data_IF_952026266374
#
_entry.id   IF_952026266374
#
_cell.length_a   1.000
_cell.length_b   1.000
_cell.length_c   1.000
_cell.angle_alpha   90.00
_cell.angle_beta   90.00
_cell.angle_gamma   90.00
#
_symmetry.space_group_name_H-M   'P 1'
#
loop_
_entity.id
_entity.type
_entity.pdbx_description
1 polymer ?
#
# COMPACT_ATOMS: atom_id res chain seq x y z
N UNK A 1 -5.06 -0.22 21.08
CA UNK A 1 -4.91 -0.37 19.57
C UNK A 1 -6.18 -1.28 19.24
N UNK A 2 -5.06 -2.82 19.50
CA UNK A 2 -5.58 -3.95 18.76
C UNK A 2 -7.17 -3.99 18.73
N UNK A 3 -7.86 -3.25 20.14
CA UNK A 3 -9.63 -3.71 20.56
C UNK A 3 -10.33 -2.25 19.82
N UNK A 4 -9.79 -1.34 19.51
CA UNK A 4 -10.78 -0.39 18.65
C UNK A 4 -10.75 -1.36 16.83
N UNK A 5 -9.58 -2.15 16.80
CA UNK A 5 -9.28 -2.65 15.37
C UNK A 5 -10.21 -3.63 14.99
N UNK A 6 -9.86 -4.80 16.32
CA UNK A 6 -10.84 -5.47 16.66
C UNK A 6 -12.47 -5.75 16.45
N UNK A 7 -12.71 -4.44 17.18
CA UNK A 7 -13.69 -4.28 17.59
C UNK A 7 -14.76 -3.63 15.94
N UNK A 8 -13.91 -3.00 15.15
CA UNK A 8 -14.26 -2.88 13.38
C UNK A 8 -14.31 -4.11 13.07
N UNK A 9 -13.67 -5.02 13.09
CA UNK A 9 -13.59 -6.10 12.74
C UNK A 9 -14.42 -7.31 13.01
N UNK A 10 -15.03 -7.27 14.19
CA UNK A 10 -16.15 -8.15 14.68
C UNK A 10 -16.84 -8.86 14.06
N UNK A 11 -17.71 -7.88 13.27
CA UNK A 11 -18.48 -8.95 12.62
C UNK A 11 -18.76 -9.65 11.79
N UNK A 12 -17.19 -9.06 10.92
CA UNK A 12 -16.73 -10.29 9.61
C UNK A 12 -15.66 -11.15 10.18
N UNK A 13 -15.43 -11.06 11.69
CA UNK A 13 -14.04 -12.22 12.27
C UNK A 13 -15.09 -13.06 13.20
N UNK A 14 -16.06 -13.09 13.90
CA UNK A 14 -17.19 -13.20 14.83
C UNK A 14 -17.91 -13.98 14.29
N UNK A 15 -18.63 -13.79 13.25
CA UNK A 15 -20.16 -14.11 12.85
C UNK A 15 -19.86 -14.38 11.08
N UNK A 16 -20.91 -15.06 10.61
CA UNK A 16 -21.31 -15.52 9.20
C UNK A 16 -21.07 -14.62 8.54
N UNK A 17 -20.69 -13.01 8.71
CA UNK A 17 -20.89 -11.92 7.57
C UNK A 17 -19.80 -12.13 7.01
N UNK A 18 -19.71 -12.02 5.29
CA UNK A 18 -18.61 -11.33 4.96
C UNK A 18 -18.51 -10.49 4.29
N UNK A 19 -17.09 -9.47 4.34
CA UNK A 19 -16.92 -8.62 3.88
C UNK A 19 -17.52 -8.10 2.62
N UNK A 20 -18.03 -7.81 2.16
CA UNK A 20 -18.66 -7.55 0.46
C UNK A 20 -17.88 -6.40 -0.45
N UNK A 21 -16.83 -6.69 -0.63
CA UNK A 21 -15.94 -5.47 -1.37
C UNK A 21 -16.17 -5.72 -3.47
N UNK A 22 -16.50 -4.62 -3.62
CA UNK A 22 -16.96 -4.97 -4.93
C UNK A 22 -16.03 -5.58 -6.03
N UNK A 23 -14.94 -5.32 -6.14
CA UNK A 23 -14.01 -6.05 -6.86
C UNK A 23 -13.31 -7.44 -6.70
N UNK A 24 -13.45 -7.28 -5.10
CA UNK A 24 -13.60 -8.68 -4.81
C UNK A 24 -14.63 -10.03 -5.22
N UNK A 25 -16.35 -9.27 -4.47
CA UNK A 25 -17.23 -10.13 -5.24
C UNK A 25 -17.05 -10.90 -6.74
N UNK A 26 -17.13 -9.49 -7.22
CA UNK A 26 -16.70 -9.80 -9.02
C UNK A 26 -15.95 -10.06 -9.92
N UNK A 27 -13.99 -9.76 -9.12
CA UNK A 27 -13.25 -10.74 -10.06
C UNK A 27 -12.09 -11.60 -8.74
N UNK A 28 -12.02 -10.55 -7.90
CA UNK A 28 -10.74 -11.36 -6.78
C UNK A 28 -11.33 -12.65 -6.43
N UNK A 29 -12.08 -12.42 -5.69
CA UNK A 29 -13.25 -13.81 -5.17
C UNK A 29 -13.28 -14.95 -5.79
N UNK A 30 -14.18 -14.88 -7.09
CA UNK A 30 -14.00 -15.69 -8.19
C UNK A 30 -13.14 -16.38 -8.42
N UNK A 31 -11.82 -15.89 -8.40
CA UNK A 31 -10.31 -16.20 -8.86
C UNK A 31 -9.66 -17.04 -7.90
N UNK A 32 -9.78 -16.59 -6.74
CA UNK A 32 -9.56 -17.29 -5.33
C UNK A 32 -10.34 -18.54 -5.00
N UNK A 33 -11.08 -18.97 -5.67
CA UNK A 33 -12.48 -19.96 -5.44
C UNK A 33 -12.13 -20.89 -6.53
N UNK A 34 -11.23 -20.26 -7.35
CA UNK A 34 -10.79 -21.28 -8.75
C UNK A 34 -9.76 -21.56 -8.55
N UNK A 35 -8.58 -21.30 -7.96
CA UNK A 35 -7.50 -21.70 -7.29
C UNK A 35 -7.31 -22.38 -6.97
N UNK A 36 -8.09 -22.11 -5.19
CA UNK A 36 -8.48 -23.19 -4.41
C UNK A 36 -9.02 -24.60 -4.54
N UNK A 37 -9.90 -25.12 -5.35
CA UNK A 37 -10.55 -25.66 -5.96
C UNK A 37 -9.55 -26.67 -6.50
N UNK A 38 -8.66 -25.88 -8.23
CA UNK A 38 -7.49 -26.06 -8.59
C UNK A 38 -6.43 -27.27 -7.22
N UNK A 39 -6.10 -26.19 -6.41
CA UNK A 39 -5.27 -26.28 -5.39
C UNK A 39 -5.51 -27.71 -4.41
N UNK A 40 -6.73 -27.83 -4.28
CA UNK A 40 -7.17 -28.87 -3.42
C UNK A 40 -7.11 -30.64 -4.43
N UNK A 41 -7.44 -30.48 -5.72
CA UNK A 41 -7.31 -31.21 -6.93
C UNK A 41 -6.09 -31.59 -7.42
N UNK A 42 -5.21 -31.01 -7.72
CA UNK A 42 -3.80 -31.30 -8.32
C UNK A 42 -2.55 -30.80 -7.22
N UNK A 43 -3.10 -30.34 -6.01
CA UNK A 43 -1.67 -29.81 -5.33
C UNK A 43 -0.96 -28.58 -6.02
N UNK A 44 -1.29 -28.70 -7.30
CA UNK A 44 -0.70 -27.43 -7.98
C UNK A 44 -1.29 -25.94 -7.63
N UNK A 45 -0.41 -25.11 -8.51
CA UNK A 45 -1.09 -23.78 -8.14
C UNK A 45 -1.84 -23.73 -9.97
N UNK A 46 -3.37 -22.77 -10.40
CA UNK A 46 -3.74 -22.42 -11.28
C UNK A 46 -2.36 -21.95 -12.03
N UNK A 47 -2.28 -22.11 -13.54
CA UNK A 47 -1.18 -21.39 -14.32
C UNK A 47 -2.42 -20.35 -15.02
N UNK A 48 -3.36 -21.15 -15.34
CA UNK A 48 -4.44 -20.48 -16.22
C UNK A 48 -5.45 -20.22 -16.20
N UNK A 49 -6.47 -19.06 -16.18
CA UNK A 49 -7.80 -19.34 -15.90
C UNK A 49 -8.60 -19.33 -16.98
N UNK A 50 -9.41 -20.63 -17.37
CA UNK A 50 -10.08 -20.68 -18.51
C UNK A 50 -11.46 -19.80 -18.72
N UNK A 51 -11.80 -19.26 -17.79
CA UNK A 51 -13.56 -18.89 -17.61
C UNK A 51 -13.56 -17.56 -17.47
N UNK A 52 -12.41 -16.68 -17.87
CA UNK A 52 -12.15 -15.21 -18.26
C UNK A 52 -11.77 -15.40 -19.84
N UNK A 53 -12.41 -14.47 -20.23
CA UNK A 53 -12.54 -13.97 -22.09
C UNK A 53 -11.53 -15.05 -23.03
N UNK A 54 -12.17 -16.53 -22.87
CA UNK A 54 -11.60 -17.80 -23.31
C UNK A 54 -10.40 -18.65 -23.24
N UNK A 55 -9.88 -17.76 -22.03
CA UNK A 55 -8.28 -17.91 -21.03
C UNK A 55 -7.46 -16.74 -21.10
N UNK A 56 -6.78 -16.62 -19.80
CA UNK A 56 -5.80 -15.61 -19.29
C UNK A 56 -4.98 -16.06 -18.77
N UNK A 57 -3.87 -15.75 -18.78
CA UNK A 57 -2.47 -16.19 -17.56
C UNK A 57 -3.70 -16.12 -16.23
N UNK A 58 -3.18 -16.83 -15.52
CA UNK A 58 -3.70 -16.75 -13.77
C UNK A 58 -2.05 -16.61 -13.12
N UNK A 59 -0.82 -16.87 -13.16
CA UNK A 59 0.60 -16.16 -12.77
C UNK A 59 0.88 -15.88 -13.56
N UNK A 60 1.02 -14.48 -13.67
CA UNK A 60 1.65 -13.25 -14.32
C UNK A 60 0.50 -12.09 -14.36
N UNK A 61 -0.46 -12.87 -14.27
CA UNK A 61 -1.24 -11.52 -13.70
C UNK A 61 -1.29 -10.91 -12.71
N UNK A 62 -1.05 -9.15 -12.88
CA UNK A 62 -0.34 -8.46 -12.08
C UNK A 62 -1.99 -7.96 -10.45
N UNK A 63 -2.87 -8.57 -11.23
CA UNK A 63 -3.67 -8.57 -9.40
C UNK A 63 -3.77 -9.83 -8.78
N UNK A 64 -3.59 -10.77 -8.85
CA UNK A 64 -4.33 -12.18 -8.79
C UNK A 64 -3.05 -12.25 -7.52
N UNK A 65 -1.59 -11.64 -7.34
CA UNK A 65 -0.95 -11.38 -5.87
C UNK A 65 -0.53 -12.83 -5.17
N UNK A 66 -0.55 -14.38 -6.08
CA UNK A 66 -0.26 -15.81 -5.58
C UNK A 66 0.55 -15.99 -4.22
N UNK A 67 1.81 -15.26 -4.96
CA UNK A 67 3.44 -15.36 -4.02
C UNK A 67 3.02 -14.62 -3.01
N UNK A 68 1.76 -13.53 -2.77
CA UNK A 68 2.15 -13.16 -1.50
C UNK A 68 2.03 -13.46 -0.59
N UNK A 69 2.36 -14.27 0.46
CA UNK A 69 2.54 -15.14 1.14
C UNK A 69 1.16 -15.27 2.50
N UNK A 70 0.68 -13.82 2.57
CA UNK A 70 -0.77 -13.71 3.45
C UNK A 70 -2.04 -14.40 2.27
N UNK A 71 -1.46 -13.86 1.00
CA UNK A 71 -3.34 -14.95 0.01
C UNK A 71 -3.03 -16.76 0.43
N UNK A 72 -1.78 -16.86 0.85
CA UNK A 72 -2.26 -18.62 0.86
C UNK A 72 -3.14 -18.86 2.16
N UNK A 73 -3.69 -17.99 2.90
CA UNK A 73 -5.32 -18.01 3.67
C UNK A 73 -6.40 -18.45 2.54
N UNK A 74 -6.16 -17.86 1.59
CA UNK A 74 -7.45 -18.14 0.22
C UNK A 74 -7.79 -19.33 -0.29
N UNK A 75 -6.39 -20.28 -0.05
CA UNK A 75 -6.70 -21.53 -0.20
C UNK A 75 -6.63 -22.43 0.45
N UNK A 76 -6.87 -21.58 1.57
CA UNK A 76 -6.99 -22.70 3.20
C UNK A 76 -8.82 -22.65 3.47
N UNK A 77 -9.28 -21.74 3.11
CA UNK A 77 -10.33 -21.12 3.52
C UNK A 77 -11.38 -20.62 2.67
N UNK A 78 -13.03 -20.59 2.67
CA UNK A 78 -13.59 -20.17 1.67
C UNK A 78 -12.94 -19.09 1.78
N UNK A 79 -13.10 -17.65 0.42
CA UNK A 79 -12.53 -16.33 -0.29
C UNK A 79 -13.13 -15.64 0.53
N UNK A 80 -14.61 -15.20 0.77
CA UNK A 80 -15.09 -14.07 1.77
C UNK A 80 -14.31 -14.24 3.63
N UNK A 81 -14.15 -15.29 4.01
CA UNK A 81 -13.79 -16.21 5.33
C UNK A 81 -12.11 -15.56 5.32
N UNK A 82 -11.69 -16.30 4.00
CA UNK A 82 -9.82 -15.50 4.24
C UNK A 82 -9.86 -14.38 4.02
N UNK A 83 -10.69 -13.55 3.27
CA UNK A 83 -10.51 -12.44 3.06
C UNK A 83 -10.78 -11.37 3.91
N UNK A 84 -11.57 -11.84 4.72
CA UNK A 84 -12.61 -11.01 6.67
C UNK A 84 -10.80 -10.93 7.33
N UNK A 85 -10.30 -12.30 7.42
CA UNK A 85 -9.08 -12.51 7.94
C UNK A 85 -7.78 -11.65 7.82
N UNK A 86 -7.48 -11.85 6.24
CA UNK A 86 -6.54 -11.12 6.09
C UNK A 86 -6.58 -9.07 6.23
N UNK A 87 -7.83 -8.65 5.93
CA UNK A 87 -8.33 -7.89 5.77
C UNK A 87 -7.72 -7.08 7.90
N UNK A 88 -8.90 -8.35 8.69
CA UNK A 88 -8.68 -7.67 9.76
C UNK A 88 -6.41 -7.69 10.12
N UNK A 89 -6.02 -8.78 9.54
CA UNK A 89 -4.14 -8.79 10.44
C UNK A 89 -3.92 -8.02 9.35
N UNK A 90 -4.52 -6.80 8.31
CA UNK A 90 -3.78 -6.03 7.23
C UNK A 90 -3.80 -4.78 8.15
N UNK A 91 -5.04 -4.25 8.72
CA UNK A 91 -5.26 -3.45 9.25
C UNK A 91 -4.58 -3.10 10.41
N UNK A 92 -4.50 -4.71 11.13
CA UNK A 92 -3.60 -4.41 12.56
C UNK A 92 -2.03 -4.12 12.56
N UNK A 93 -1.47 -4.35 11.08
CA UNK A 93 -0.30 -4.71 10.64
C UNK A 93 0.18 -3.00 10.51
N UNK A 94 -0.85 -2.18 10.02
CA UNK A 94 -1.08 -0.97 9.41
C UNK A 94 -0.58 0.18 10.46
N UNK A 95 -1.52 -0.44 11.33
CA UNK A 95 -1.68 0.19 12.79
C UNK A 95 -0.61 0.15 13.55
N UNK A 96 -0.10 -1.20 14.12
CA UNK A 96 1.15 -1.64 14.84
C UNK A 96 2.37 -0.90 13.63
N UNK A 97 2.50 -1.13 12.60
CA UNK A 97 3.56 -0.31 12.07
C UNK A 97 3.40 0.86 12.26
N UNK A 98 2.45 1.79 11.82
CA UNK A 98 2.34 3.08 12.45
C UNK A 98 2.60 3.12 13.69
N UNK A 99 2.34 2.52 14.58
CA UNK A 99 2.57 2.93 15.74
C UNK A 99 4.05 2.59 16.28
N UNK A 100 4.85 1.55 15.68
CA UNK A 100 6.54 1.73 15.84
C UNK A 100 7.12 2.93 15.12
N UNK A 101 6.96 2.99 14.04
CA UNK A 101 7.12 3.94 13.41
C UNK A 101 7.43 5.12 14.07
N UNK A 102 5.92 5.86 14.65
CA UNK A 102 5.98 7.27 15.45
C UNK A 102 6.92 6.71 16.92
N UNK A 103 6.81 5.27 17.42
CA UNK A 103 7.71 5.44 18.73
C UNK A 103 9.31 5.92 18.56
N UNK A 104 9.59 5.58 16.86
CA UNK A 104 11.13 5.23 16.08
C UNK A 104 11.12 6.65 15.99
N UNK A 105 11.00 7.78 15.74
CA UNK A 105 10.55 9.25 15.86
C UNK A 105 10.48 10.10 17.46
N UNK A 106 10.25 8.84 18.58
CA UNK A 106 10.71 9.58 19.98
C UNK A 106 9.22 10.22 20.46
N UNK A 107 8.16 10.02 20.04
CA UNK A 107 6.96 10.27 20.17
C UNK A 107 6.55 9.50 21.31
N UNK A 108 5.48 9.61 22.51
CA UNK A 108 5.20 9.24 23.65
C UNK A 108 4.31 8.19 23.17
N UNK A 109 3.81 6.71 24.29
CA UNK A 109 2.97 5.67 23.94
C UNK A 109 1.65 6.27 23.63
N UNK A 110 1.68 7.20 23.57
CA UNK A 110 -0.44 7.85 23.76
C UNK A 110 -0.27 8.43 21.93
N UNK A 111 0.56 9.10 22.07
CA UNK A 111 0.83 9.81 20.51
C UNK A 111 0.75 8.94 19.82
N UNK A 112 2.03 8.00 19.46
CA UNK A 112 2.20 6.91 18.84
C UNK A 112 0.39 5.83 18.74
N UNK A 113 -0.34 5.55 19.73
CA UNK A 113 -1.55 5.26 19.64
C UNK A 113 -2.10 5.45 18.79
N UNK A 114 -2.66 7.12 19.07
CA UNK A 114 -3.48 7.98 18.07
C UNK A 114 -2.55 7.59 16.71
N UNK A 115 -1.38 8.15 16.08
CA UNK A 115 -1.20 7.67 15.10
C UNK A 115 -1.34 6.29 14.19
N UNK A 116 -1.21 5.22 15.45
CA UNK A 116 -1.81 3.99 14.59
C UNK A 116 -2.81 3.96 14.37
N UNK A 117 -3.67 4.42 15.38
CA UNK A 117 -5.17 4.49 15.05
C UNK A 117 -5.88 5.14 14.02
N UNK A 118 -5.33 6.00 13.64
CA UNK A 118 -5.35 7.33 12.57
C UNK A 118 -4.76 6.73 11.45
N UNK A 119 -3.66 5.77 10.93
CA UNK A 119 -3.85 5.35 9.98
C UNK A 119 -4.47 4.30 9.57
N UNK A 120 -4.29 2.89 10.32
CA UNK A 120 -5.19 1.73 10.63
C UNK A 120 -6.41 2.16 10.28
N UNK A 121 -7.34 2.90 10.90
CA UNK A 121 -8.83 3.21 10.76
C UNK A 121 -9.18 3.98 9.81
N UNK A 122 -8.42 4.97 8.92
CA UNK A 122 -8.29 5.84 8.07
C UNK A 122 -9.66 5.53 6.78
N UNK A 123 -10.17 6.50 6.67
CA UNK A 123 -11.24 6.46 5.70
C UNK A 123 -10.44 6.08 4.28
N UNK A 124 -9.45 6.24 4.00
CA UNK A 124 -8.74 6.00 3.03
C UNK A 124 -8.66 4.56 2.77
N UNK A 125 -7.84 3.56 3.44
CA UNK A 125 -7.51 2.01 4.14
C UNK A 125 -9.19 1.70 4.09
N UNK A 126 -10.14 1.81 4.28
CA UNK A 126 -11.60 1.49 4.74
C UNK A 126 -12.24 1.73 3.36
N UNK A 127 -11.96 2.91 2.55
CA UNK A 127 -12.53 2.70 1.32
C UNK A 127 -12.24 1.82 0.22
N UNK A 128 -10.86 1.92 0.42
CA UNK A 128 -9.73 1.16 -0.79
C UNK A 128 -10.22 -0.54 -0.37
N UNK A 129 -10.02 -0.90 1.21
CA UNK A 129 -10.75 -2.37 0.84
C UNK A 129 -12.31 -2.60 0.69
N UNK A 130 -13.13 -2.09 1.01
CA UNK A 130 -14.65 -1.54 0.40
C UNK A 130 -14.66 -1.94 -1.38
N UNK A 131 -13.54 -1.05 -1.75
CA UNK A 131 -13.35 -1.05 -3.48
C UNK A 131 -13.13 -2.85 -3.91
N UNK A 132 -12.40 -3.45 -2.92
CA UNK A 132 -11.68 -4.57 -3.57
C UNK A 132 -10.39 -4.68 -3.93
N UNK A 133 -9.76 -3.59 -4.37
CA UNK A 133 -8.28 -4.13 -5.04
C UNK A 133 -7.51 -4.68 -3.90
N UNK A 134 -7.55 -5.68 -3.87
CA UNK A 134 -6.56 -5.84 -2.58
C UNK A 134 -5.01 -6.13 -2.39
N UNK A 135 -4.45 -6.29 -4.25
CA UNK A 135 -2.78 -5.41 -4.13
C UNK A 135 -2.89 -4.12 -3.38
N UNK A 136 -3.60 -3.18 -3.89
CA UNK A 136 -3.13 -1.70 -3.26
C UNK A 136 -3.30 -1.76 -1.75
N UNK A 137 -4.67 -2.52 -0.82
CA UNK A 137 -4.58 -2.17 0.13
C UNK A 137 -3.30 -2.76 1.36
N UNK A 138 -2.89 -4.08 0.14
CA UNK A 138 -2.06 -4.96 1.09
C UNK A 138 -0.81 -4.19 0.97
N UNK A 139 -0.36 -3.34 -0.33
CA UNK A 139 0.75 -2.34 -0.39
C UNK A 139 0.68 -1.33 0.71
N UNK A 140 -0.69 -0.76 0.56
CA UNK A 140 -0.69 0.70 1.64
C UNK A 140 -0.75 0.50 3.05
N UNK A 141 -1.13 -1.11 3.74
CA UNK A 141 -1.00 -1.77 4.80
C UNK A 141 0.40 -1.63 5.33
N UNK A 142 0.92 -2.45 4.27
CA UNK A 142 3.04 -2.61 4.82
C UNK A 142 3.46 -1.15 4.47
N UNK A 143 3.28 -0.14 4.44
CA UNK A 143 3.57 1.22 3.95
C UNK A 143 4.53 1.61 5.70
N UNK A 144 4.44 1.45 6.61
CA UNK A 144 4.51 2.26 8.02
C UNK A 144 5.58 1.09 8.10
N UNK A 145 5.60 -0.25 8.23
CA UNK A 145 6.45 -0.96 8.48
C UNK A 145 7.70 -0.90 8.00
N UNK A 146 7.83 -0.71 6.23
CA UNK A 146 8.64 -0.63 5.40
C UNK A 146 9.61 0.57 5.63
N UNK A 147 8.80 1.82 6.00
CA UNK A 147 9.14 3.19 6.91
C UNK A 147 10.21 3.33 7.64
N UNK A 148 9.67 1.68 8.70
CA UNK A 148 10.45 1.62 9.81
C UNK A 148 11.52 1.29 9.46
N UNK A 149 11.30 -0.16 9.12
CA UNK A 149 12.68 -1.25 8.49
C UNK A 149 13.91 -0.52 7.49
N UNK A 150 13.47 1.11 6.53
CA UNK A 150 14.34 1.74 6.01
C UNK A 150 15.37 2.89 7.11
N UNK A 151 14.09 3.00 8.09
CA UNK A 151 15.13 3.90 8.70
C UNK A 151 15.63 3.39 9.92
N UNK A 152 15.15 2.31 10.45
CA UNK A 152 16.10 1.40 11.32
C UNK A 152 17.54 1.00 10.84
N UNK A 153 17.68 0.38 9.68
CA UNK A 153 18.90 0.05 8.23
C UNK A 153 19.78 0.98 8.30
N UNK A 154 18.89 2.79 8.08
CA UNK A 154 19.49 3.78 7.99
C UNK A 154 20.70 4.20 9.28
N UNK A 155 20.12 3.93 10.69
CA UNK A 155 20.30 4.12 11.45
C UNK A 155 21.70 3.32 12.36
N UNK A 156 21.31 1.98 12.01
CA UNK A 156 21.90 0.90 12.07
C UNK A 156 22.66 -0.16 11.47
N UNK A 157 23.07 -0.69 10.55
CA UNK A 157 23.53 -1.05 9.58
C UNK A 157 24.02 -2.41 9.94
N UNK A 158 23.35 -4.02 9.92
CA UNK A 158 23.42 -4.88 10.37
C UNK A 158 22.71 -5.93 9.57
N UNK A 159 22.94 -7.30 9.91
CA UNK A 159 22.62 -8.43 9.01
C UNK A 159 21.17 -8.69 9.40
N UNK A 160 20.56 -8.37 10.67
CA UNK A 160 18.98 -8.54 10.89
C UNK A 160 18.48 -7.26 10.04
N UNK A 161 19.03 -5.92 9.67
CA UNK A 161 17.68 -5.09 9.23
C UNK A 161 17.97 -5.11 7.77
N UNK A 162 19.37 -5.96 7.55
CA UNK A 162 19.32 -6.05 5.83
C UNK A 162 18.08 -6.98 5.81
N UNK A 163 18.39 -8.22 6.36
CA UNK A 163 17.14 -9.23 6.04
C UNK A 163 16.10 -8.59 6.08
N UNK A 164 15.36 -8.20 7.65
CA UNK A 164 14.34 -7.40 7.45
C UNK A 164 13.94 -6.79 6.22
N UNK A 165 14.81 -5.73 5.70
CA UNK A 165 14.53 -4.67 4.74
C UNK A 165 14.31 -5.52 3.82
N UNK A 166 15.05 -6.43 3.02
CA UNK A 166 14.96 -6.91 1.78
C UNK A 166 13.47 -8.34 2.00
N UNK A 167 13.43 -8.81 2.90
CA UNK A 167 12.21 -9.39 3.19
C UNK A 167 10.85 -8.67 3.05
N UNK A 168 10.76 -7.69 4.03
CA UNK A 168 9.60 -6.17 3.53
C UNK A 168 9.51 -5.63 2.49
N UNK A 169 10.37 -5.51 1.58
CA UNK A 169 10.34 -5.08 0.49
C UNK A 169 9.81 -6.18 -0.91
N UNK A 170 10.35 -7.03 -0.34
CA UNK A 170 10.15 -8.54 -1.01
C UNK A 170 8.43 -8.75 -1.05
N UNK A 171 8.15 -8.81 0.49
CA UNK A 171 6.29 -8.84 0.53
C UNK A 171 5.71 -7.89 -0.09
N UNK A 172 5.96 -6.34 -0.19
CA UNK A 172 5.15 -5.04 -0.96
C UNK A 172 5.44 -5.57 -2.27
N UNK A 173 6.89 -6.31 -2.84
CA UNK A 173 6.76 -6.02 -4.75
C UNK A 173 5.37 -7.10 -4.68
N UNK A 174 5.68 -8.65 -4.09
CA UNK A 174 4.84 -9.78 -3.93
C UNK A 174 3.07 -9.19 -3.88
N UNK A 175 2.86 -8.23 -3.14
CA UNK A 175 1.84 -7.62 -3.04
C UNK A 175 1.05 -7.70 -3.79
N UNK A 176 2.20 -7.23 -5.07
CA UNK A 176 1.43 -7.01 -6.77
C UNK A 176 0.80 -5.46 -7.26
N UNK A 177 1.17 -4.78 -6.74
CA UNK A 177 0.18 -3.46 -6.76
C UNK A 177 1.47 -2.55 -7.57
N UNK A 178 1.58 -2.23 -8.53
CA UNK A 178 2.94 -2.08 -9.38
C UNK A 178 2.79 -0.09 -9.35
N UNK A 179 1.57 0.36 -9.25
CA UNK A 179 1.51 2.06 -8.78
C UNK A 179 2.10 1.71 -7.34
N UNK A 180 1.57 1.28 -6.29
CA UNK A 180 1.37 1.94 -4.89
C UNK A 180 2.94 1.09 -4.51
N UNK A 181 3.69 -0.09 -5.12
CA UNK A 181 4.61 -0.21 -4.92
C UNK A 181 5.85 0.64 -5.78
N UNK A 182 5.44 1.26 -6.61
CA UNK A 182 6.54 2.64 -7.04
C UNK A 182 6.23 3.46 -5.83
N UNK A 183 4.88 4.37 -5.34
CA UNK A 183 4.69 5.34 -4.83
C UNK A 183 5.16 5.32 -3.58
N UNK A 184 5.21 4.21 -2.92
CA UNK A 184 5.65 4.28 -1.23
C UNK A 184 7.58 3.33 -1.54
N UNK A 185 8.23 3.12 -2.79
CA UNK A 185 9.38 2.90 -3.23
C UNK A 185 10.08 4.79 -3.11
N UNK A 186 9.31 5.61 -4.01
CA UNK A 186 9.95 7.01 -3.86
C UNK A 186 9.69 7.66 -2.31
N UNK A 187 8.76 6.72 -1.45
CA UNK A 187 8.87 7.16 -0.43
C UNK A 187 10.06 6.92 0.70
N UNK A 188 10.12 5.91 0.21
CA UNK A 188 11.68 4.86 1.28
C UNK A 188 12.95 5.82 0.82
N UNK A 189 12.60 6.19 -0.54
CA UNK A 189 13.86 6.57 -1.03
C UNK A 189 14.20 7.77 -0.32
N UNK A 190 12.68 8.82 -0.30
CA UNK A 190 13.09 10.26 0.29
C UNK A 190 13.27 10.10 1.68
N UNK A 191 12.59 8.78 2.61
CA UNK A 191 13.31 8.92 4.01
C UNK A 191 14.74 8.39 3.69
N UNK A 192 14.81 7.24 3.24
CA UNK A 192 16.48 6.98 2.88
C UNK A 192 17.38 8.18 2.88
N UNK A 193 17.18 8.42 2.02
CA UNK A 193 18.17 10.41 1.80
C UNK A 193 18.00 10.97 2.84
N UNK A 194 17.00 11.12 3.40
CA UNK A 194 16.79 12.26 4.77
C UNK A 194 17.66 11.80 6.01
N UNK A 195 17.60 10.49 5.95
CA UNK A 195 18.48 9.81 7.60
C UNK A 195 19.78 9.70 7.32
N UNK A 196 19.76 9.27 5.91
CA UNK A 196 21.74 9.10 5.42
C UNK A 196 22.26 10.64 5.55
N UNK A 197 21.37 11.50 5.22
CA UNK A 197 21.99 12.89 4.57
C UNK A 197 22.06 13.62 6.44
N UNK A 198 21.61 13.59 7.63
CA UNK A 198 21.27 13.83 9.27
C UNK A 198 22.70 12.76 8.93
N UNK A 199 22.71 11.54 9.04
CA UNK A 199 23.64 10.50 9.09
C UNK A 199 25.06 11.58 9.18
N UNK A 200 25.30 11.61 7.36
CA UNK A 200 26.54 12.27 6.85
C UNK A 200 26.94 13.48 7.67
N UNK A 201 25.64 14.96 8.05
CA UNK A 201 25.63 16.21 8.91
C UNK A 201 26.36 15.57 10.38
N UNK A 202 25.96 14.53 10.83
CA UNK A 202 26.66 14.16 12.04
C UNK A 202 28.13 13.79 12.49
N UNK A 203 28.72 13.39 10.99
CA UNK A 203 30.48 12.82 10.93
C UNK A 203 30.16 11.58 10.48
N UNK A 204 29.41 10.66 10.75
CA UNK A 204 28.85 9.20 10.85
C UNK A 204 28.97 8.84 9.47
N UNK A 205 29.50 7.69 8.74
CA UNK A 205 29.61 7.01 7.75
C UNK A 205 28.38 6.78 7.59
N UNK A 206 28.37 6.98 6.14
CA UNK A 206 27.00 6.25 5.53
C UNK A 206 27.40 5.17 4.73
N UNK A 207 28.26 4.90 3.90
CA UNK A 207 28.42 3.63 3.06
C UNK A 207 28.28 2.63 3.40
N UNK A 208 28.25 2.51 4.80
CA UNK A 208 27.78 0.87 5.07
C UNK A 208 26.04 0.96 5.30
N UNK A 209 25.59 2.12 5.55
CA UNK A 209 23.76 2.32 5.57
C UNK A 209 23.37 2.26 4.21
N UNK A 210 24.36 2.74 2.91
CA UNK A 210 23.53 2.85 1.70
C UNK A 210 24.10 1.47 1.03
N UNK A 211 25.20 0.68 1.54
CA UNK A 211 25.63 -0.88 0.69
C UNK A 211 24.81 -1.96 1.55
N UNK A 212 24.12 -1.08 2.73
CA UNK A 212 22.80 -2.67 3.19
C UNK A 212 21.64 -2.41 2.34
N UNK A 213 21.09 -0.72 2.19
CA UNK A 213 20.03 -1.16 1.76
C UNK A 213 20.05 -0.99 -0.01
N UNK A 214 20.84 -0.87 -0.46
CA UNK A 214 21.24 -1.08 -1.70
C UNK A 214 20.85 -2.50 -1.68
N UNK A 215 21.94 -3.32 -1.59
CA UNK A 215 21.66 -4.36 -1.27
C UNK A 215 20.65 -5.60 -0.89
N UNK A 216 19.49 -4.91 0.31
CA UNK A 216 18.61 -5.60 0.47
C UNK A 216 17.30 -4.82 -0.15
N UNK A 217 17.65 -3.78 -1.50
CA UNK A 217 16.85 -3.39 -2.76
C UNK A 217 17.02 -4.21 -3.67
N UNK A 218 18.20 -5.07 -3.89
CA UNK A 218 18.28 -6.19 -4.61
C UNK A 218 18.15 -7.44 -4.26
N UNK A 219 18.34 -8.06 -2.97
CA UNK A 219 17.99 -8.93 -2.44
C UNK A 219 16.09 -9.04 -2.73
N UNK A 220 15.18 -8.00 -2.38
CA UNK A 220 13.88 -7.97 -2.19
C UNK A 220 13.46 -7.99 -3.70
N UNK A 221 14.21 -7.29 -4.74
CA UNK A 221 13.81 -7.86 -6.26
C UNK A 221 14.16 -9.40 -6.22
N UNK A 222 15.43 -10.14 -6.28
CA UNK A 222 15.73 -11.40 -6.16
C UNK A 222 14.13 -12.10 -5.28
N UNK A 223 13.97 -11.90 -4.18
CA UNK A 223 13.32 -12.94 -3.61
C UNK A 223 11.63 -13.16 -3.76
N UNK A 224 11.50 -11.51 -4.56
CA UNK A 224 10.29 -11.26 -5.59
C UNK A 224 10.08 -11.50 -7.05
N UNK A 225 11.01 -12.16 -7.18
CA UNK A 225 11.32 -12.25 -9.01
C UNK A 225 10.82 -13.87 -9.63
N UNK A 226 9.57 -14.26 -8.63
CA UNK A 226 8.68 -15.42 -8.97
C UNK A 226 8.05 -15.01 -9.61
N UNK A 227 7.41 -13.55 -8.95
CA UNK A 227 6.47 -12.94 -9.01
C UNK A 227 6.62 -11.56 -10.31
N UNK A 228 7.56 -11.08 -10.19
CA UNK A 228 8.35 -10.01 -11.13
C UNK A 228 8.69 -10.30 -12.64
N UNK A 229 9.25 -11.80 -12.47
CA UNK A 229 9.43 -12.24 -13.90
C UNK A 229 8.12 -12.02 -15.37
N UNK A 230 7.39 -13.69 -14.21
CA UNK A 230 5.81 -13.73 -15.14
C UNK A 230 5.05 -12.44 -15.58
N UNK A 231 5.04 -11.03 -14.59
CA UNK A 231 4.51 -9.76 -14.46
C UNK A 231 4.84 -9.01 -15.90
N UNK A 232 6.70 -8.86 -15.67
CA UNK A 232 6.58 -8.28 -17.18
C UNK A 232 6.53 -8.80 -18.43
N UNK A 233 6.67 -9.83 -18.76
CA UNK A 233 6.42 -11.31 -19.37
C UNK A 233 4.60 -11.13 -19.54
N UNK A 234 3.84 -11.23 -19.31
CA UNK A 234 2.48 -10.81 -19.27
C UNK A 234 1.87 -9.50 -19.35
N UNK A 235 2.69 -8.53 -19.22
CA UNK A 235 2.30 -7.26 -19.34
C UNK A 235 3.16 -6.94 -20.94
N UNK A 236 4.35 -7.38 -21.56
CA UNK A 236 5.11 -7.29 -22.34
C UNK A 236 4.20 -7.75 -23.67
N UNK A 237 3.45 -8.86 -23.67
CA UNK A 237 2.35 -9.85 -24.35
C UNK A 237 1.04 -9.21 -24.58
N UNK A 238 0.68 -8.15 -23.67
CA UNK A 238 -0.60 -7.75 -23.38
C UNK A 238 -1.03 -7.04 -24.12
N UNK A 239 -2.09 -7.17 -24.31
CA UNK A 239 -3.49 -6.08 -25.37
C UNK A 239 -2.84 -4.06 -25.14
N UNK A 240 -2.53 -3.98 -24.03
CA UNK A 240 -1.85 -2.71 -23.27
C UNK A 240 -0.74 -1.98 -23.84
N UNK A 241 0.23 -2.95 -24.38
CA UNK A 241 1.29 -2.82 -25.02
C UNK A 241 1.23 -2.00 -26.55
N UNK A 242 0.22 -2.53 -26.81
CA UNK A 242 -0.17 -2.12 -28.40
C UNK A 242 -1.72 -1.23 -28.18
N UNK A 243 -1.95 -0.73 -27.04
CA UNK A 243 -3.34 0.16 -27.04
C UNK A 243 -2.97 1.44 -26.57
N UNK A 244 -2.68 2.20 -26.93
CA UNK A 244 -2.25 3.48 -26.09
C UNK A 244 -3.61 4.63 -25.81
N UNK A 245 -4.57 3.94 -26.51
CA UNK A 245 -5.88 4.85 -26.28
C UNK A 245 -6.35 4.24 -25.08
N UNK A 246 -6.33 2.98 -24.49
CA UNK A 246 -6.93 2.62 -23.51
C UNK A 246 -6.23 2.71 -22.23
N UNK A 247 -5.13 3.43 -22.31
CA UNK A 247 -3.72 3.68 -21.27
C UNK A 247 -3.88 5.32 -20.76
N UNK A 248 -4.99 5.84 -21.30
CA UNK A 248 -4.71 7.82 -21.08
C UNK A 248 -4.68 7.70 -19.90
N UNK A 249 -4.06 8.36 -18.73
CA UNK A 249 -3.76 9.16 -17.53
C UNK A 249 -5.61 9.60 -17.32
N UNK A 250 -6.40 8.89 -16.32
CA UNK A 250 -7.29 9.39 -16.05
C UNK A 250 -7.02 10.73 -14.92
N UNK A 251 -7.43 12.02 -14.91
CA UNK A 251 -7.16 12.62 -13.72
C UNK A 251 -8.32 13.82 -14.16
N UNK A 252 -9.03 13.77 -12.36
CA UNK A 252 -10.54 14.17 -12.11
C UNK A 252 -10.20 14.53 -10.54
N UNK A 253 -9.17 14.96 -10.08
CA UNK A 253 -8.85 15.41 -8.46
C UNK A 253 -9.06 16.85 -9.23
N UNK A 254 -9.96 17.29 -8.23
CA UNK A 254 -9.48 18.90 -7.89
C UNK A 254 -9.64 19.77 -7.06
N UNK A 255 -9.46 20.92 -6.73
CA UNK A 255 -9.48 21.43 -5.31
C UNK A 255 -10.62 21.33 -4.68
N UNK A 256 -11.71 21.02 -5.18
CA UNK A 256 -13.21 20.39 -4.28
C UNK A 256 -12.80 19.46 -3.12
N UNK A 257 -12.49 18.18 -4.08
CA UNK A 257 -12.08 17.03 -3.46
C UNK A 257 -11.06 17.56 -2.04
N UNK A 258 -10.26 18.52 -1.71
CA UNK A 258 -9.62 18.92 -0.79
C UNK A 258 -10.54 18.89 0.64
N UNK A 259 -11.60 18.90 0.24
CA UNK A 259 -12.57 18.84 1.37
C UNK A 259 -13.23 17.65 2.32
N UNK A 260 -12.75 16.71 1.77
CA UNK A 260 -12.55 15.43 2.12
C UNK A 260 -12.05 15.13 3.14
N UNK A 261 -10.82 15.88 3.35
CA UNK A 261 -9.96 16.05 4.49
C UNK A 261 -10.56 16.26 5.72
N UNK A 262 -11.55 17.05 5.83
CA UNK A 262 -12.24 17.29 7.08
C UNK A 262 -13.70 16.78 7.14
N UNK A 263 -14.61 16.53 5.91
CA UNK A 263 -15.39 15.82 5.56
C UNK A 263 -15.90 14.64 4.89
N UNK A 264 -16.32 13.56 5.49
CA UNK A 264 -15.63 11.89 5.45
C UNK A 264 -16.93 11.90 4.12
N UNK A 265 -16.55 11.32 2.83
CA UNK A 265 -17.52 11.41 1.85
C UNK A 265 -18.12 12.38 1.01
N UNK A 266 -17.79 13.75 1.21
CA UNK A 266 -17.90 15.30 0.96
C UNK A 266 -17.95 14.67 -0.93
N UNK A 267 -18.86 15.15 -1.23
CA UNK A 267 -19.19 14.65 -2.92
C UNK A 267 -19.14 13.79 -3.42
N UNK A 268 -19.05 12.23 -3.10
CA UNK A 268 -19.45 10.85 -2.86
C UNK A 268 -20.86 10.76 -2.88
N UNK A 269 -21.37 10.69 -4.09
CA UNK A 269 -22.58 10.14 -4.27
C UNK A 269 -22.75 8.37 -5.12
N UNK A 270 -23.31 7.98 -4.79
CA UNK A 270 -23.00 6.27 -5.92
C UNK A 270 -23.90 6.92 -7.06
N UNK A 271 -24.45 7.10 -7.16
CA UNK A 271 -24.85 7.60 -8.55
C UNK A 271 -24.59 8.01 -9.38
N UNK A 272 -23.47 9.36 -8.78
CA UNK A 272 -23.22 10.14 -9.97
C UNK A 272 -21.76 10.25 -9.85
N UNK A 273 -21.07 9.63 -9.30
CA UNK A 273 -19.53 8.88 -9.05
C UNK A 273 -19.40 7.13 -8.53
N UNK A 274 -20.07 6.29 -9.62
CA UNK A 274 -20.31 5.17 -8.83
C UNK A 274 -19.06 4.31 -9.13
N UNK A 275 -17.40 5.35 -9.85
CA UNK A 275 -16.51 3.88 -9.94
C UNK A 275 -15.52 4.55 -9.36
N UNK A 276 -15.22 6.10 -8.74
CA UNK A 276 -14.00 6.46 -8.47
C UNK A 276 -13.73 6.99 -7.15
N UNK A 277 -15.20 7.08 -6.74
CA UNK A 277 -15.19 8.14 -5.19
C UNK A 277 -13.39 7.30 -3.76
N UNK A 278 -13.67 5.95 -4.24
CA UNK A 278 -12.72 5.05 -3.70
C UNK A 278 -11.11 5.67 -4.10
N UNK A 279 -11.18 6.11 -5.15
CA UNK A 279 -9.80 6.27 -5.56
C UNK A 279 -9.07 7.55 -4.86
N UNK A 280 -10.53 8.71 -4.77
CA UNK A 280 -9.79 10.24 -4.13
C UNK A 280 -10.30 9.94 -2.54
N UNK A 281 -10.94 8.90 -2.03
CA UNK A 281 -10.95 9.27 -0.93
C UNK A 281 -9.29 9.26 0.44
N UNK A 282 -9.81 10.50 0.79
CA UNK A 282 -8.89 11.62 1.33
C UNK A 282 -9.74 11.90 2.75
N UNK A 283 -9.72 11.07 3.35
CA UNK A 283 -10.14 11.12 5.23
C UNK A 283 -9.54 10.71 6.25
N UNK A 284 -8.15 11.22 7.09
CA UNK A 284 -7.75 11.08 8.21
C UNK A 284 -7.95 10.77 9.34
N UNK A 285 -9.05 11.75 9.58
CA UNK A 285 -10.24 11.92 10.69
C UNK A 285 -9.60 13.58 11.38
N UNK A 286 -10.44 13.88 11.48
CA UNK A 286 -10.36 15.66 12.29
C UNK A 286 -9.45 15.64 13.29
N UNK A 287 -9.53 15.02 14.55
CA UNK A 287 -8.59 15.04 15.40
C UNK A 287 -6.63 14.70 15.32
N UNK A 288 -6.66 13.98 14.49
CA UNK A 288 -5.50 14.05 13.21
C UNK A 288 -4.89 14.95 12.85
N UNK A 289 -5.94 15.76 11.94
CA UNK A 289 -5.71 17.12 11.24
C UNK A 289 -5.19 18.24 12.06
N UNK A 290 -5.58 18.66 13.16
CA UNK A 290 -5.92 19.29 14.36
C UNK A 290 -4.55 19.04 15.04
N UNK A 291 -4.61 17.74 15.45
CA UNK A 291 -3.07 17.60 16.14
C UNK A 291 -1.90 17.81 15.43
N UNK A 292 -1.62 17.32 13.77
CA UNK A 292 -0.84 17.84 12.65
C UNK A 292 -0.83 19.10 12.65
N UNK A 293 -1.68 20.24 12.44
CA UNK A 293 -1.32 21.70 12.54
C UNK A 293 -0.77 22.10 13.58
N UNK A 294 -1.58 21.62 14.77
CA UNK A 294 -0.70 22.05 16.17
C UNK A 294 0.88 21.10 15.90
N UNK A 295 1.60 20.63 15.73
CA UNK A 295 2.54 19.86 15.76
C UNK A 295 3.76 21.02 14.86
N UNK A 296 2.94 21.57 13.59
CA UNK A 296 3.88 22.58 13.00
C UNK A 296 4.19 23.99 13.63
N UNK A 297 3.62 23.95 14.83
CA UNK A 297 3.41 25.20 15.49
C UNK A 297 4.14 25.35 16.91
N UNK A 298 4.22 23.92 17.52
CA UNK A 298 4.57 23.50 18.59
C UNK A 298 6.03 22.66 18.96
N UNK A 299 6.22 21.76 17.34
CA UNK A 299 7.24 20.66 17.14
C UNK A 299 7.98 20.89 16.02
N UNK A 300 8.07 21.92 15.84
CA UNK A 300 9.10 22.01 14.31
C UNK A 300 10.57 21.19 14.40
N UNK A 301 9.91 20.04 13.83
CA UNK A 301 11.62 19.47 14.26
C UNK A 301 11.71 18.79 12.82
N UNK A 302 12.63 18.29 12.55
CA UNK A 302 13.00 17.76 11.28
C UNK A 302 11.72 16.59 10.33
N UNK A 303 11.13 15.71 11.48
CA UNK A 303 10.52 14.53 10.83
C UNK A 303 9.02 15.12 10.21
N UNK A 304 9.05 16.18 11.08
CA UNK A 304 7.49 17.26 10.96
C UNK A 304 7.62 17.56 9.68
N UNK A 305 8.92 18.28 9.05
CA UNK A 305 8.62 18.90 7.94
C UNK A 305 8.97 18.05 7.04
N UNK A 306 10.25 17.06 7.36
CA UNK A 306 9.64 15.77 6.27
C UNK A 306 8.25 15.09 6.09
N UNK A 307 7.55 14.62 7.38
CA UNK A 307 6.11 14.23 6.31
C UNK A 307 5.22 15.45 6.14
N UNK A 308 5.50 16.73 6.22
CA UNK A 308 4.59 17.50 5.90
C UNK A 308 5.18 17.83 4.09
N UNK A 309 6.49 17.81 4.08
CA UNK A 309 7.13 18.01 2.50
C UNK A 309 6.38 16.82 2.08
N UNK A 310 6.29 15.48 1.88
CA UNK A 310 5.42 14.23 1.52
C UNK A 310 3.98 14.44 1.26
N UNK A 311 4.01 15.18 2.61
CA UNK A 311 1.96 15.17 2.31
C UNK A 311 2.14 16.42 1.35
N UNK A 312 2.55 17.46 1.00
CA UNK A 312 2.26 18.52 0.05
C UNK A 312 2.45 18.20 -1.39
N UNK A 313 3.60 17.56 -1.41
CA UNK A 313 4.08 16.80 -2.83
C UNK A 313 3.09 16.10 -3.01
N UNK A 314 2.49 15.10 -2.60
CA UNK A 314 1.50 13.96 -2.41
C UNK A 314 0.04 14.77 -3.08
N UNK A 315 -0.21 16.08 -2.32
CA UNK A 315 -1.54 16.75 -3.03
C UNK A 315 -1.31 17.34 -4.04
N UNK A 316 -0.63 17.97 -4.22
CA UNK A 316 0.25 18.97 -5.04
C UNK A 316 -0.11 17.69 -6.74
N UNK A 317 0.84 16.57 -6.64
CA UNK A 317 0.91 15.85 -7.58
C UNK A 317 -0.31 15.25 -7.57
N UNK A 318 -1.68 15.48 -7.13
CA UNK A 318 -2.75 14.46 -6.95
C UNK A 318 -3.29 15.61 -7.34
N UNK A 319 -2.96 16.95 -7.16
CA UNK A 319 -4.41 18.10 -8.08
C UNK A 319 -3.69 18.44 -9.68
N UNK A 320 -2.33 18.04 -9.97
CA UNK A 320 -1.69 18.59 -11.47
C UNK A 320 -1.89 16.97 -12.16
N UNK A 321 -1.41 15.75 -11.46
CA UNK A 321 -1.23 15.01 -12.13
C UNK A 321 0.29 14.50 -12.75
N UNK A 322 1.17 15.39 -13.44
CA UNK A 322 2.09 16.24 -13.62
C UNK A 322 3.30 16.24 -13.02
N UNK A 323 3.41 16.76 -11.53
CA UNK A 323 4.88 17.13 -10.99
C UNK A 323 5.61 15.97 -11.18
N UNK A 324 5.14 14.88 -10.84
CA UNK A 324 6.32 13.74 -11.23
C UNK A 324 6.35 12.53 -12.00
N UNK A 325 5.52 13.41 -13.11
CA UNK A 325 5.38 12.69 -14.63
C UNK A 325 6.99 12.59 -14.98
N UNK A 326 7.60 13.35 -15.00
CA UNK A 326 9.16 13.21 -15.55
C UNK A 326 9.87 12.33 -14.78
N UNK A 327 9.58 11.61 -13.75
CA UNK A 327 10.12 10.48 -13.36
C UNK A 327 10.03 9.33 -14.38
N UNK A 328 10.80 8.11 -14.24
CA UNK A 328 11.03 7.16 -15.30
C UNK A 328 9.76 6.14 -15.00
N UNK A 329 8.94 5.77 -15.51
CA UNK A 329 7.85 5.05 -15.83
C UNK A 329 6.55 5.25 -14.99
N UNK A 330 6.30 6.93 -14.50
CA UNK A 330 6.03 6.65 -13.47
C UNK A 330 4.28 7.40 -14.37
N UNK A 331 5.12 8.62 -15.68
CA UNK A 331 3.65 8.48 -16.31
C UNK A 331 2.89 7.44 -17.15
N UNK A 332 2.79 6.40 -16.97
CA UNK A 332 2.20 5.12 -17.35
C UNK A 332 1.24 4.85 -16.35
N UNK A 333 1.18 5.42 -15.43
CA UNK A 333 -0.17 4.78 -14.29
C UNK A 333 -1.22 5.61 -14.64
N UNK A 334 -2.12 4.93 -14.92
CA UNK A 334 -3.65 5.27 -15.32
C UNK A 334 -4.21 6.75 -13.86
N UNK A 335 -3.85 6.45 -12.87
CA UNK A 335 -4.37 7.60 -11.71
C UNK A 335 -3.60 8.48 -10.61
N UNK A 336 -2.73 8.81 -11.05
CA UNK A 336 -1.65 9.53 -10.66
C UNK A 336 -2.05 10.18 -9.17
N UNK A 337 -2.90 10.70 -9.12
CA UNK A 337 -3.87 10.79 -7.43
C UNK A 337 -3.81 10.36 -6.53
N UNK A 338 -3.77 9.22 -7.08
CA UNK A 338 -3.53 7.45 -5.81
C UNK A 338 -2.49 7.98 -4.73
N UNK A 339 -1.59 8.72 -5.10
CA UNK A 339 -0.16 9.21 -4.48
C UNK A 339 -0.67 9.94 -3.41
N UNK A 340 -2.09 10.59 -2.67
CA UNK A 340 -2.29 11.08 -1.69
C UNK A 340 -2.50 10.12 -1.04
N UNK A 341 -2.85 8.55 -0.91
CA UNK A 341 -2.41 6.89 -0.03
C UNK A 341 -1.54 7.57 0.84
N UNK A 342 -0.33 7.71 0.37
CA UNK A 342 1.20 7.59 0.76
C UNK A 342 1.18 8.79 2.03
N UNK A 343 0.47 10.02 2.01
CA UNK A 343 0.01 10.78 3.35
C UNK A 343 -0.42 9.78 4.44
#
# INVERSE_FOLDING_TARGET
MIVPILAVCSPFLFTSRVLLADDFRDYFGPHAEMARQEFRESGELPRWNPYQYAGVPYVGAGQNNFYYPPMLLLLLLPAGRGLSILAALHLLLAAAGMYRLARSYGLRRESAVVSGLAFGLSFCLIARLSAGHLPNFFTVCQAPVLLLLVRRAALRPDFFRFASLAGGGALVLLAGSPQFVYQLGLLCAALATTELAWRFRRGEAVAPALGLMAGAFVAALALSAVHLLPLIETATDSNRAAAEELVQPFHDFTLTQLAMLAVPRFFWHPVSDPWLGHEKALYLGLLPLILAAGAFRRRARGPVYFFGAVALVALLEALTGFLLAWLPWYGGFRIPERIVWMI
#
